data_IF_841342946641
#
_entry.id   IF_841342946641
#
_cell.length_a   1.000
_cell.length_b   1.000
_cell.length_c   1.000
_cell.angle_alpha   90.00
_cell.angle_beta   90.00
_cell.angle_gamma   90.00
#
_symmetry.space_group_name_H-M   'P 1'
#
loop_
_entity.id
_entity.type
_entity.pdbx_description
1 polymer ?
#
# COMPACT_ATOMS: atom_id res chain seq x y z
N UNK A 1 -13.45 -12.09 5.37
CA UNK A 1 -12.58 -12.20 6.18
C UNK A 1 -13.19 -11.11 7.61
N UNK A 2 -13.39 -9.81 7.00
CA UNK A 2 -14.03 -9.10 8.26
C UNK A 2 -15.40 -9.93 8.96
N UNK A 3 -16.03 -10.19 7.75
CA UNK A 3 -17.67 -10.92 8.20
C UNK A 3 -17.39 -12.14 8.86
N UNK A 4 -16.56 -12.75 9.00
CA UNK A 4 -16.13 -14.33 9.52
C UNK A 4 -16.29 -15.37 8.08
N UNK A 5 -16.34 -14.91 6.71
CA UNK A 5 -16.02 -15.34 5.79
C UNK A 5 -14.54 -16.00 5.05
N UNK A 6 -14.43 -17.06 5.58
CA UNK A 6 -12.82 -17.12 4.63
C UNK A 6 -11.64 -16.63 5.89
N UNK A 7 -10.86 -17.18 5.87
CA UNK A 7 -9.61 -16.89 6.87
C UNK A 7 -8.54 -15.92 6.13
N UNK A 8 -8.26 -16.39 5.05
CA UNK A 8 -7.32 -15.49 4.15
C UNK A 8 -7.64 -15.31 2.99
N UNK A 9 -7.43 -14.16 2.49
CA UNK A 9 -8.10 -13.80 0.78
C UNK A 9 -6.56 -13.42 -0.10
N UNK A 10 -6.16 -13.80 -1.01
CA UNK A 10 -4.80 -13.04 -1.95
C UNK A 10 -5.84 -12.07 -3.03
N UNK A 11 -4.64 -11.07 -3.12
CA UNK A 11 -5.42 -10.10 -3.87
C UNK A 11 -3.76 -9.49 -4.56
N UNK A 12 -4.11 -8.22 -5.74
CA UNK A 12 -2.90 -7.85 -5.89
C UNK A 12 -2.86 -6.39 -5.76
N UNK A 13 -1.93 -5.49 -5.54
CA UNK A 13 -1.74 -3.97 -5.41
C UNK A 13 -0.74 -3.32 -6.23
N UNK A 14 -1.35 -2.59 -7.06
CA UNK A 14 -0.59 -1.44 -8.40
C UNK A 14 -0.23 0.06 -7.77
N UNK A 15 -1.74 0.48 -6.77
CA UNK A 15 -1.96 1.92 -6.02
C UNK A 15 -2.35 1.80 -4.69
N UNK A 16 -2.42 0.73 -4.05
CA UNK A 16 -3.26 0.29 -2.63
C UNK A 16 -4.17 -0.42 -3.05
N UNK A 17 -4.30 -1.37 -4.03
CA UNK A 17 -5.54 -2.63 -3.68
C UNK A 17 -5.52 -3.52 -2.88
N UNK A 18 -4.55 -3.90 -2.25
CA UNK A 18 -4.22 -5.00 -0.87
C UNK A 18 -4.65 -3.88 0.27
N UNK A 19 -3.57 -2.81 0.33
CA UNK A 19 -3.51 -2.16 1.63
C UNK A 19 -4.99 -1.17 1.88
N UNK A 20 -5.34 -0.54 1.16
CA UNK A 20 -6.78 0.03 1.13
C UNK A 20 -8.22 -0.77 1.33
N UNK A 21 -8.12 -1.77 1.03
CA UNK A 21 -9.28 -2.17 1.85
C UNK A 21 -8.96 -3.15 2.28
N UNK A 22 -7.86 -3.55 3.48
CA UNK A 22 -7.73 -3.43 4.71
C UNK A 22 -7.77 -3.02 6.09
N UNK A 23 -7.58 -1.38 4.69
CA UNK A 23 -7.77 -0.06 6.18
C UNK A 23 -9.53 -0.30 6.35
N UNK A 24 -10.23 -0.29 5.09
CA UNK A 24 -11.49 -0.05 4.91
C UNK A 24 -12.15 -1.09 6.14
N UNK A 25 -11.71 -2.21 5.96
CA UNK A 25 -11.99 -3.72 6.69
C UNK A 25 -11.42 -4.06 7.82
N UNK A 26 -10.64 -3.36 8.61
CA UNK A 26 -10.13 -3.19 9.90
C UNK A 26 -9.06 -4.81 9.74
N UNK A 27 -8.81 -5.08 8.94
CA UNK A 27 -7.65 -6.84 8.62
C UNK A 27 -6.35 -6.32 8.23
N UNK A 28 -5.41 -7.36 8.46
CA UNK A 28 -4.69 -7.22 8.06
C UNK A 28 -3.87 -7.18 6.62
N UNK A 29 -2.82 -6.79 6.07
CA UNK A 29 -2.55 -7.04 4.86
C UNK A 29 -0.84 -6.71 4.55
N UNK A 30 -0.09 -7.50 3.85
CA UNK A 30 1.57 -7.29 3.29
C UNK A 30 1.39 -6.78 1.62
N UNK A 31 1.56 -5.82 1.28
CA UNK A 31 2.06 -5.37 -0.43
C UNK A 31 3.68 -6.04 -0.08
N UNK A 32 3.69 -7.30 -0.65
CA UNK A 32 5.29 -7.24 -0.59
C UNK A 32 6.32 -6.77 -1.29
N UNK A 33 7.58 -6.46 -1.39
CA UNK A 33 8.53 -6.08 -2.32
C UNK A 33 7.64 -6.80 -3.60
N UNK A 34 7.94 -5.95 -5.08
CA UNK A 34 8.11 -6.43 -6.16
C UNK A 34 9.12 -7.74 -6.58
N UNK A 35 8.61 -8.57 -6.74
CA UNK A 35 9.10 -10.23 -7.48
C UNK A 35 9.16 -11.09 -5.95
N UNK A 36 9.27 -10.41 -5.13
CA UNK A 36 8.55 -11.79 -3.33
C UNK A 36 7.63 -12.54 -3.84
N UNK A 37 6.42 -12.59 -4.42
CA UNK A 37 5.19 -13.49 -4.78
C UNK A 37 5.46 -13.36 -6.28
N UNK A 38 5.50 -14.36 -6.85
CA UNK A 38 5.09 -14.57 -8.12
C UNK A 38 4.20 -13.98 -8.97
N UNK A 39 3.75 -13.50 -10.13
CA UNK A 39 2.56 -12.72 -10.66
C UNK A 39 2.23 -13.30 -11.62
N UNK A 40 2.63 -14.58 -12.16
CA UNK A 40 2.07 -15.03 -13.42
C UNK A 40 0.90 -15.51 -13.38
N UNK A 41 -0.47 -14.62 -14.38
CA UNK A 41 -1.31 -15.10 -14.78
C UNK A 41 -2.02 -15.55 -15.96
N UNK A 42 -2.22 -16.80 -15.70
CA UNK A 42 -2.75 -17.64 -16.59
C UNK A 42 -3.81 -17.07 -17.58
N UNK A 43 -4.76 -16.40 -16.97
CA UNK A 43 -6.08 -16.52 -17.69
C UNK A 43 -5.97 -14.62 -18.04
N UNK A 44 -4.90 -14.30 -18.28
CA UNK A 44 -4.57 -12.96 -19.05
C UNK A 44 -4.46 -13.02 -20.67
N UNK A 45 -5.42 -11.93 -21.33
CA UNK A 45 -5.59 -11.93 -22.72
C UNK A 45 -4.05 -11.59 -22.99
N UNK A 46 -3.42 -10.83 -22.55
CA UNK A 46 -2.36 -10.33 -22.79
C UNK A 46 -1.15 -10.19 -21.39
N UNK A 47 0.34 -10.06 -22.12
CA UNK A 47 1.30 -9.29 -21.26
C UNK A 47 0.93 -8.19 -19.79
N UNK A 48 0.51 -8.13 -19.07
CA UNK A 48 1.21 -6.89 -18.59
C UNK A 48 2.57 -5.99 -19.17
N UNK A 49 1.88 -4.67 -19.07
CA UNK A 49 2.82 -3.43 -19.59
C UNK A 49 3.85 -3.27 -18.10
N UNK A 50 5.15 -3.42 -18.61
CA UNK A 50 6.31 -3.73 -18.01
C UNK A 50 6.44 -3.00 -16.87
N UNK A 51 6.18 -1.39 -16.26
CA UNK A 51 6.18 -0.86 -15.28
C UNK A 51 4.90 -0.99 -14.65
N UNK A 52 3.66 -1.55 -14.93
CA UNK A 52 2.30 -1.75 -14.40
C UNK A 52 3.39 -3.18 -13.54
N UNK A 53 3.90 -3.90 -14.56
CA UNK A 53 4.23 -5.40 -13.83
C UNK A 53 5.31 -5.12 -12.55
N UNK A 54 6.43 -4.19 -13.00
CA UNK A 54 7.49 -4.02 -11.74
C UNK A 54 7.09 -3.15 -10.71
N UNK A 55 5.73 -2.43 -10.87
CA UNK A 55 4.95 -1.27 -9.77
C UNK A 55 4.05 -2.25 -8.75
N UNK A 56 2.91 -3.39 -9.22
CA UNK A 56 2.27 -4.00 -8.95
C UNK A 56 2.48 -5.26 -7.83
N UNK A 57 2.48 -5.78 -7.21
CA UNK A 57 2.57 -7.15 -6.21
C UNK A 57 1.82 -8.04 -5.71
N UNK A 58 1.50 -8.99 -5.63
CA UNK A 58 0.65 -10.21 -4.90
C UNK A 58 1.28 -10.34 -3.70
N UNK A 59 -0.44 -10.37 -2.59
CA UNK A 59 0.12 -10.50 -1.20
C UNK A 59 -1.53 -10.81 -0.65
N UNK A 60 -1.06 -11.35 0.19
CA UNK A 60 -2.45 -11.80 1.36
C UNK A 60 -2.99 -10.92 2.01
N UNK A 61 -4.38 -10.93 2.28
CA UNK A 61 -5.36 -10.32 3.37
C UNK A 61 -5.62 -11.25 4.34
N UNK A 62 -5.65 -10.97 5.31
CA UNK A 62 -5.55 -11.74 6.84
C UNK A 62 -6.55 -11.15 7.85
N UNK A 63 -6.77 -11.49 8.89
CA UNK A 63 -7.66 -11.31 10.25
C UNK A 63 -5.87 -11.02 11.55
N UNK A 64 -5.35 -11.56 11.35
CA UNK A 64 -3.73 -11.00 11.86
C UNK A 64 -2.69 -10.90 11.40
N UNK A 65 -1.23 -10.34 12.08
CA UNK A 65 -0.12 -10.06 11.16
C UNK A 65 0.48 -11.60 11.29
N UNK A 66 0.16 -12.43 12.20
CA UNK A 66 0.43 -14.21 11.92
C UNK A 66 -0.06 -14.68 10.68
N UNK A 67 -0.69 -14.72 10.48
CA UNK A 67 -2.07 -15.41 9.36
C UNK A 67 -1.34 -14.77 8.03
N UNK A 68 -0.78 -13.49 8.19
CA UNK A 68 -0.67 -12.89 6.76
C UNK A 68 1.02 -13.56 6.44
N UNK A 69 1.76 -13.08 7.52
CA UNK A 69 3.00 -13.94 7.64
C UNK A 69 2.59 -15.09 6.94
N UNK A 70 2.52 -16.05 7.62
CA UNK A 70 2.18 -17.60 7.22
C UNK A 70 1.61 -17.50 5.76
N UNK A 71 0.86 -16.85 5.55
CA UNK A 71 0.28 -16.71 3.96
C UNK A 71 1.46 -16.40 2.84
N UNK A 72 2.05 -15.23 3.45
CA UNK A 72 3.45 -14.68 2.58
C UNK A 72 4.39 -15.96 2.21
N UNK A 73 4.68 -16.56 3.38
CA UNK A 73 5.51 -17.46 3.36
C UNK A 73 5.44 -18.70 2.19
N UNK A 74 3.95 -18.91 2.05
CA UNK A 74 3.91 -19.99 0.93
C UNK A 74 3.52 -19.31 -0.28
N UNK A 75 2.81 -17.84 -0.24
CA UNK A 75 3.05 -17.33 -1.60
C UNK A 75 4.34 -16.54 -2.04
N UNK A 76 5.27 -16.74 -1.39
CA UNK A 76 6.84 -16.86 -1.78
C UNK A 76 7.35 -17.31 -2.44
N UNK A 77 6.46 -18.51 -2.71
CA UNK A 77 7.49 -19.93 -3.74
C UNK A 77 7.44 -20.02 -4.85
N UNK A 78 8.85 -20.49 -5.51
CA UNK A 78 8.98 -20.24 -6.81
C UNK A 78 7.65 -20.44 -7.86
N UNK A 79 7.74 -19.73 -8.81
CA UNK A 79 6.97 -19.83 -10.11
C UNK A 79 7.85 -19.71 -11.52
N UNK A 80 9.11 -20.73 -11.70
CA UNK A 80 9.03 -20.38 -13.21
C UNK A 80 8.47 -19.93 -14.46
N UNK A 81 7.45 -19.11 -14.58
CA UNK A 81 6.36 -18.50 -15.23
C UNK A 81 6.73 -17.04 -14.60
N UNK A 82 7.16 -16.65 -14.09
CA UNK A 82 7.45 -15.40 -13.26
C UNK A 82 8.40 -14.79 -13.49
N UNK A 83 9.09 -13.93 -14.95
CA UNK A 83 10.39 -13.63 -15.11
C UNK A 83 10.65 -12.76 -13.85
N UNK A 84 10.17 -12.36 -13.32
CA UNK A 84 10.43 -10.89 -12.07
C UNK A 84 10.45 -11.69 -10.90
N UNK A 85 10.50 -12.99 -10.67
CA UNK A 85 10.25 -13.93 -9.29
C UNK A 85 12.20 -13.92 -8.69
N UNK A 86 12.44 -13.36 -7.90
CA UNK A 86 13.52 -13.54 -7.12
C UNK A 86 13.44 -14.23 -5.95
N UNK A 87 14.32 -15.13 -5.54
CA UNK A 87 14.87 -15.68 -4.32
C UNK A 87 15.81 -15.20 -3.76
N UNK A 88 14.87 -14.60 -2.74
CA UNK A 88 15.05 -14.00 -1.25
C UNK A 88 15.16 -14.14 -0.22
N UNK A 89 15.53 -14.78 0.76
CA UNK A 89 15.03 -15.01 2.32
C UNK A 89 13.92 -14.04 2.61
N UNK A 90 13.26 -14.72 3.54
CA UNK A 90 11.95 -13.33 3.98
C UNK A 90 12.62 -13.60 5.55
N UNK A 91 13.53 -13.32 6.05
CA UNK A 91 14.42 -12.87 7.14
C UNK A 91 15.68 -12.56 6.74
N UNK A 92 16.06 -11.18 6.80
CA UNK A 92 16.47 -10.04 6.47
C UNK A 92 17.82 -10.25 7.79
N UNK A 93 18.85 -9.59 7.84
CA UNK A 93 19.77 -9.38 8.82
C UNK A 93 19.34 -8.65 9.64
N UNK A 94 19.35 -9.15 11.32
CA UNK A 94 19.08 -8.37 12.27
C UNK A 94 19.34 -7.29 12.58
N UNK A 95 18.52 -6.06 12.95
CA UNK A 95 19.58 -4.92 13.17
C UNK A 95 20.15 -5.31 14.59
N UNK A 96 21.11 -4.05 14.44
CA UNK A 96 22.15 -3.93 15.45
C UNK A 96 21.40 -2.90 16.80
N UNK A 97 20.76 -2.65 17.72
CA UNK A 97 20.38 -2.04 18.91
C UNK A 97 18.57 -1.91 18.22
N UNK A 98 17.70 -1.29 19.00
CA UNK A 98 16.53 -0.58 18.81
C UNK A 98 16.43 -0.28 17.07
N UNK A 99 15.13 -0.67 16.70
CA UNK A 99 15.19 -0.20 15.24
C UNK A 99 14.23 1.54 15.28
N UNK A 100 15.17 2.34 14.36
CA UNK A 100 14.46 3.63 13.91
C UNK A 100 13.22 3.30 13.20
N UNK A 101 12.23 3.79 13.61
CA UNK A 101 10.77 4.12 12.95
C UNK A 101 11.03 5.84 12.39
N UNK A 102 10.88 6.16 11.41
CA UNK A 102 10.48 7.26 10.80
C UNK A 102 8.88 7.37 10.48
N UNK A 103 8.32 8.21 11.49
CA UNK A 103 7.06 8.76 11.32
C UNK A 103 7.46 9.75 10.50
N UNK A 104 6.68 9.28 8.90
CA UNK A 104 6.63 10.31 8.10
C UNK A 104 6.05 11.36 8.50
N UNK A 105 6.75 12.90 8.38
CA UNK A 105 6.17 14.19 8.37
C UNK A 105 5.15 14.16 7.08
N UNK A 106 3.84 14.20 6.78
CA UNK A 106 3.07 14.38 5.46
C UNK A 106 3.13 15.71 4.89
N UNK A 107 3.19 15.87 3.53
CA UNK A 107 3.25 17.18 3.04
C UNK A 107 2.12 18.33 3.05
N UNK A 108 2.58 19.30 3.27
CA UNK A 108 1.68 20.46 3.62
C UNK A 108 0.27 21.13 3.06
N UNK A 109 0.21 20.37 1.98
CA UNK A 109 -0.69 20.17 0.70
C UNK A 109 -1.38 19.31 0.98
N UNK A 110 -1.12 18.02 1.72
CA UNK A 110 -2.30 17.00 2.10
C UNK A 110 -3.34 17.47 3.37
N UNK A 111 -4.65 17.34 3.00
CA UNK A 111 -5.77 17.59 3.67
C UNK A 111 -5.86 16.60 4.45
N UNK A 112 -5.04 15.94 5.70
CA UNK A 112 -5.27 14.78 6.66
C UNK A 112 -6.34 15.20 8.01
N UNK A 113 -7.23 14.08 7.71
CA UNK A 113 -8.17 14.00 9.08
C UNK A 113 -7.40 14.13 10.29
N UNK A 114 -8.58 14.66 11.70
CA UNK A 114 -7.34 14.83 13.17
C UNK A 114 -7.59 13.29 13.70
N UNK A 115 -8.52 12.27 13.18
CA UNK A 115 -8.48 10.94 13.22
C UNK A 115 -7.51 10.27 13.05
N UNK A 116 -6.68 10.21 11.32
CA UNK A 116 -5.22 9.41 10.83
C UNK A 116 -4.71 10.11 11.96
N UNK A 117 -4.56 11.34 12.42
CA UNK A 117 -3.01 11.66 13.06
C UNK A 117 -3.33 11.55 14.29
N UNK A 118 -4.01 11.09 15.14
CA UNK A 118 -4.57 10.70 16.40
C UNK A 118 -4.08 8.47 16.09
N UNK A 119 -4.53 8.08 15.28
CA UNK A 119 -3.94 6.94 14.69
C UNK A 119 -2.62 6.60 14.77
N UNK A 120 -1.81 7.71 13.75
CA UNK A 120 -0.47 7.65 13.63
C UNK A 120 0.44 7.67 14.85
N UNK A 121 0.15 8.96 15.59
CA UNK A 121 0.62 8.98 16.90
C UNK A 121 0.23 7.43 18.30
N UNK A 122 -1.06 7.24 17.65
CA UNK A 122 -1.05 5.73 18.77
C UNK A 122 -0.10 5.00 18.47
N UNK A 123 -0.41 4.32 16.97
CA UNK A 123 1.19 3.84 16.41
C UNK A 123 2.42 3.78 16.63
N UNK A 124 2.96 4.97 16.66
CA UNK A 124 4.04 5.48 17.32
C UNK A 124 4.11 5.21 18.58
N UNK A 125 3.65 5.29 19.49
CA UNK A 125 3.52 4.92 21.43
C UNK A 125 3.82 3.24 21.21
N UNK A 126 2.65 3.03 20.37
CA UNK A 126 3.14 1.57 20.88
C UNK A 126 4.04 0.94 20.21
N UNK A 127 5.00 1.14 19.10
CA UNK A 127 6.27 1.19 18.59
C UNK A 127 7.21 1.16 19.75
N UNK A 128 7.39 2.72 20.30
CA UNK A 128 7.93 3.38 21.17
C UNK A 128 8.25 2.11 22.49
N UNK A 129 6.62 1.72 23.16
CA UNK A 129 6.70 0.99 23.71
C UNK A 129 7.07 -0.62 24.21
N UNK A 130 6.83 -0.84 22.88
CA UNK A 130 7.99 -2.10 21.91
C UNK A 130 9.10 -2.26 22.18
N UNK A 131 9.89 -1.18 22.31
CA UNK A 131 11.02 -1.13 22.20
C UNK A 131 12.05 -0.26 20.88
N UNK A 132 11.14 0.10 19.47
CA UNK A 132 11.34 1.27 18.87
C UNK A 132 12.07 2.65 19.11
N UNK A 133 12.93 2.95 18.31
CA UNK A 133 12.89 4.34 18.61
C UNK A 133 12.07 5.20 17.39
N UNK A 134 11.06 6.02 17.76
CA UNK A 134 9.79 6.71 16.72
C UNK A 134 10.56 8.27 16.22
N UNK A 135 10.61 8.73 15.40
CA UNK A 135 11.25 10.24 15.52
C UNK A 135 10.12 10.46 13.84
N UNK A 136 9.52 11.97 14.48
CA UNK A 136 8.82 12.55 12.74
C UNK A 136 10.18 13.21 12.41
N UNK A 137 9.66 12.82 10.79
CA UNK A 137 11.13 13.03 9.70
C UNK A 137 10.70 13.14 8.51
N UNK A 138 10.81 14.08 7.71
CA UNK A 138 10.58 14.36 6.46
C UNK A 138 11.22 13.18 5.05
N UNK A 139 10.36 12.95 4.66
CA UNK A 139 10.76 11.29 3.82
C UNK A 139 11.28 11.81 2.10
N UNK A 140 11.34 11.01 1.56
CA UNK A 140 12.07 11.14 0.17
C UNK A 140 10.53 11.67 -0.63
N UNK A 141 10.78 13.30 -1.32
CA UNK A 141 9.98 13.63 -1.93
C UNK A 141 8.51 12.55 -2.59
N UNK A 142 7.44 12.44 -1.88
CA UNK A 142 6.29 11.16 -1.83
C UNK A 142 5.52 12.00 -2.86
N UNK A 143 5.55 13.46 -3.51
CA UNK A 143 5.15 13.73 -4.20
C UNK A 143 5.85 13.61 -5.23
N UNK A 144 6.60 13.81 -5.97
CA UNK A 144 7.28 13.39 -6.84
C UNK A 144 6.83 11.75 -7.22
N UNK A 145 7.23 10.88 -6.13
CA UNK A 145 6.77 9.43 -6.19
C UNK A 145 5.61 9.42 -6.58
N UNK A 146 4.78 9.96 -6.33
CA UNK A 146 3.23 9.75 -6.71
C UNK A 146 2.89 10.39 -7.87
N UNK A 147 3.42 11.57 -8.55
CA UNK A 147 3.50 12.07 -9.83
C UNK A 147 3.90 11.24 -10.65
N UNK A 148 5.05 10.35 -10.72
CA UNK A 148 6.06 9.08 -10.91
C UNK A 148 4.77 8.04 -11.10
N UNK A 149 3.80 7.79 -10.52
CA UNK A 149 3.12 6.82 -10.12
C UNK A 149 2.07 7.50 -11.42
N UNK A 150 1.20 8.49 -11.50
CA UNK A 150 0.45 9.05 -12.11
C UNK A 150 0.73 8.73 -14.11
N UNK A 151 1.93 9.75 -13.76
CA UNK A 151 2.71 9.46 -15.27
C UNK A 151 2.74 8.08 -15.70
N UNK A 152 3.17 7.58 -15.42
CA UNK A 152 3.67 6.13 -15.61
C UNK A 152 1.76 5.48 -16.15
N UNK A 153 1.21 4.97 -14.71
CA UNK A 153 0.22 3.49 -14.61
C UNK A 153 -0.77 4.19 -15.90
N UNK A 154 -1.34 5.43 -15.61
CA UNK A 154 -1.99 6.01 -16.11
C UNK A 154 -2.18 6.42 -17.30
N UNK A 155 -0.99 6.56 -18.02
CA UNK A 155 -0.79 6.67 -19.51
C UNK A 155 -0.30 5.37 -19.62
N UNK A 156 0.06 4.42 -19.32
CA UNK A 156 0.17 2.32 -19.67
C UNK A 156 -1.28 2.31 -20.28
N UNK A 157 -2.13 2.52 -18.92
CA UNK A 157 -3.77 2.02 -19.14
C UNK A 157 -4.44 2.62 -19.84
N UNK A 158 -4.25 3.83 -20.29
CA UNK A 158 -4.94 4.70 -21.68
C UNK A 158 -4.86 3.68 -22.78
N UNK A 159 -3.59 4.12 -23.03
CA UNK A 159 -2.71 3.48 -24.33
C UNK A 159 -3.12 2.19 -24.75
N UNK A 160 -3.11 0.97 -23.51
CA UNK A 160 -3.09 -0.64 -24.00
C UNK A 160 -4.30 -1.11 -23.11
N UNK A 161 -4.89 -0.67 -22.88
CA UNK A 161 -6.08 -1.26 -21.55
C UNK A 161 -7.56 -0.76 -21.39
N UNK A 162 -7.62 1.09 -21.58
CA UNK A 162 -8.73 1.58 -21.14
C UNK A 162 -9.56 0.87 -22.63
N UNK A 163 -9.58 0.95 -23.64
CA UNK A 163 -10.75 0.81 -24.48
C UNK A 163 -11.05 -0.67 -24.02
N UNK A 164 -10.54 -1.74 -23.80
CA UNK A 164 -11.01 -3.04 -23.58
C UNK A 164 -11.76 -3.37 -22.14
N UNK A 165 -11.08 -2.69 -20.99
CA UNK A 165 -11.56 -2.42 -19.93
C UNK A 165 -12.92 -1.68 -19.77
N UNK A 166 -13.35 -0.43 -20.60
CA UNK A 166 -14.56 0.40 -20.52
C UNK A 166 -15.39 -0.66 -21.52
N UNK A 167 -15.42 -1.24 -22.46
CA UNK A 167 -16.22 -2.13 -22.84
C UNK A 167 -16.73 -3.71 -22.24
N UNK A 168 -16.11 -3.50 -21.14
CA UNK A 168 -17.01 -5.04 -19.88
C UNK A 168 -17.43 -4.30 -18.86
N UNK A 169 -16.57 -3.37 -18.51
CA UNK A 169 -17.03 -2.70 -16.87
C UNK A 169 -18.33 -1.64 -17.02
N UNK A 170 -18.70 -1.70 -15.48
CA UNK A 170 -19.74 -0.67 -15.46
C UNK A 170 -19.50 0.79 -15.70
N UNK A 171 -21.38 1.41 -15.59
CA UNK A 171 -20.98 2.84 -15.33
C UNK A 171 -20.60 3.37 -13.65
N UNK A 172 -20.72 2.87 -13.03
CA UNK A 172 -19.53 2.76 -11.82
C UNK A 172 -18.21 2.97 -11.69
N UNK A 173 -17.68 1.95 -12.53
CA UNK A 173 -16.39 1.73 -13.22
C UNK A 173 -16.00 2.86 -13.69
N UNK A 174 -16.77 3.45 -14.42
CA UNK A 174 -16.33 4.32 -15.35
C UNK A 174 -16.23 5.66 -15.06
N UNK A 175 -17.00 5.70 -13.80
CA UNK A 175 -16.93 7.37 -13.13
C UNK A 175 -15.45 6.92 -12.13
N UNK A 176 -15.26 5.67 -11.37
CA UNK A 176 -14.30 5.80 -10.46
C UNK A 176 -13.29 6.18 -11.88
N UNK A 177 -13.11 5.14 -12.64
CA UNK A 177 -11.70 5.43 -13.74
C UNK A 177 -11.39 7.54 -14.10
N UNK A 178 -12.48 7.81 -14.73
CA UNK A 178 -13.01 9.06 -14.89
C UNK A 178 -12.27 9.75 -14.04
N UNK A 179 -12.14 9.92 -12.63
CA UNK A 179 -12.16 10.45 -11.46
C UNK A 179 -10.54 10.68 -11.45
N UNK A 180 -10.22 8.99 -11.11
CA UNK A 180 -8.68 8.87 -11.50
C UNK A 180 -7.52 9.58 -11.93
N UNK A 181 -8.27 9.34 -13.32
CA UNK A 181 -7.55 9.77 -14.43
C UNK A 181 -7.93 11.67 -14.68
N UNK A 182 -8.60 12.38 -13.80
CA UNK A 182 -9.27 13.54 -13.72
C UNK A 182 -7.74 14.84 -14.05
N UNK A 183 -7.14 14.47 -13.29
CA UNK A 183 -5.72 15.39 -13.26
C UNK A 183 -4.66 14.90 -13.67
N UNK A 184 -4.51 13.39 -14.48
CA UNK A 184 -3.43 12.93 -15.31
C UNK A 184 -3.07 13.60 -16.30
N UNK A 185 -1.86 13.91 -16.54
CA UNK A 185 -1.03 14.28 -18.17
C UNK A 185 -1.03 13.36 -18.96
N UNK A 186 -1.41 14.03 -20.47
CA UNK A 186 -0.86 13.13 -21.65
C UNK A 186 -0.06 13.61 -21.57
N UNK A 187 0.93 11.83 -21.81
CA UNK A 187 2.73 12.22 -21.99
C UNK A 187 3.00 11.20 -23.39
N UNK A 188 3.75 12.16 -24.49
CA UNK A 188 4.31 11.53 -25.02
C UNK A 188 4.81 10.87 -25.08
N UNK A 189 5.94 10.00 -25.83
CA UNK A 189 6.78 9.30 -25.59
C UNK A 189 7.95 9.13 -24.93
N UNK A 190 8.44 10.52 -25.19
CA UNK A 190 9.60 11.60 -24.37
C UNK A 190 9.38 11.46 -23.20
N UNK A 191 8.08 11.80 -22.86
CA UNK A 191 7.72 12.26 -21.62
C UNK A 191 7.39 10.63 -20.68
N UNK A 192 6.86 10.40 -21.30
CA UNK A 192 7.22 8.39 -20.29
C UNK A 192 8.30 7.88 -20.47
N UNK A 193 9.41 8.26 -20.94
CA UNK A 193 10.21 7.67 -20.72
C UNK A 193 11.21 8.02 -19.64
N UNK A 194 10.99 9.93 -19.65
CA UNK A 194 11.37 10.74 -18.51
C UNK A 194 11.13 9.80 -17.14
N UNK A 195 9.79 9.81 -17.39
CA UNK A 195 8.76 9.45 -16.08
C UNK A 195 9.30 8.01 -15.44
N UNK A 196 9.56 6.93 -16.72
CA UNK A 196 10.50 5.74 -16.25
C UNK A 196 11.62 6.18 -15.60
N UNK A 197 12.51 6.80 -16.25
CA UNK A 197 14.11 7.01 -15.76
C UNK A 197 14.05 7.32 -14.23
N UNK A 198 13.05 8.44 -13.95
CA UNK A 198 12.69 9.18 -12.86
C UNK A 198 12.53 8.21 -11.70
N UNK A 199 11.88 7.22 -12.10
CA UNK A 199 11.39 5.81 -11.01
C UNK A 199 12.84 5.32 -10.25
N UNK A 200 13.66 5.26 -11.04
CA UNK A 200 15.21 5.11 -10.27
C UNK A 200 15.67 6.08 -9.26
N UNK A 201 15.78 7.20 -9.56
CA UNK A 201 15.93 8.66 -8.86
C UNK A 201 15.50 8.13 -7.42
N UNK A 202 13.93 8.20 -7.60
CA UNK A 202 13.48 7.91 -5.95
C UNK A 202 13.16 6.70 -5.32
N UNK A 203 13.81 5.57 -6.32
CA UNK A 203 13.64 3.99 -5.68
C UNK A 203 15.35 4.42 -4.72
N UNK A 204 15.99 5.15 -5.33
CA UNK A 204 17.92 5.16 -4.74
C UNK A 204 17.59 6.39 -3.43
N UNK A 205 16.92 7.26 -3.68
CA UNK A 205 16.57 7.89 -2.50
C UNK A 205 16.01 7.57 -1.51
N UNK A 206 15.30 6.53 -1.48
CA UNK A 206 14.41 5.68 -0.53
C UNK A 206 15.05 4.76 -0.07
N UNK A 207 15.98 4.16 -1.00
CA UNK A 207 17.12 3.09 -0.38
C UNK A 207 18.03 4.14 0.68
N UNK A 208 18.49 4.69 0.05
CA UNK A 208 19.54 5.74 0.99
C UNK A 208 18.87 5.95 2.77
N UNK A 209 17.54 6.66 2.46
CA UNK A 209 16.79 7.09 3.71
C UNK A 209 16.79 5.85 4.79
N UNK A 210 16.70 4.48 4.42
CA UNK A 210 16.43 3.34 5.13
C UNK A 210 17.80 2.39 5.40
N UNK A 211 18.76 3.66 5.27
CA UNK A 211 20.64 3.09 6.12
C UNK A 211 19.88 3.78 7.16
N UNK A 212 19.22 4.32 7.78
CA UNK A 212 18.93 5.63 9.02
C UNK A 212 17.91 5.11 9.73
N UNK A 213 16.59 5.17 8.78
CA UNK A 213 15.04 4.43 9.03
C UNK A 213 14.84 3.32 8.82
N UNK A 214 15.13 2.00 9.21
CA UNK A 214 14.86 0.54 8.52
C UNK A 214 13.07 0.63 8.80
N UNK A 215 12.45 1.34 9.14
CA UNK A 215 10.66 1.24 8.81
C UNK A 215 10.78 2.69 8.51
N UNK A 216 9.37 2.74 8.22
CA UNK A 216 8.47 4.21 8.21
C UNK A 216 7.00 3.59 8.31
N UNK A 217 6.71 4.38 9.37
CA UNK A 217 5.05 4.40 10.02
C UNK A 217 4.45 5.80 9.00
N UNK A 218 3.48 5.35 8.07
CA UNK A 218 2.84 6.58 7.33
C UNK A 218 0.91 6.03 8.01
N UNK A 219 0.67 6.87 6.57
CA UNK A 219 -1.27 6.56 6.60
C UNK A 219 -1.18 5.86 5.57
N UNK A 220 -2.24 4.83 5.21
CA UNK A 220 -2.63 4.02 4.82
C UNK A 220 -3.80 5.30 4.02
N UNK A 221 -4.42 5.70 4.39
CA UNK A 221 -5.39 7.21 3.58
C UNK A 221 -5.33 8.22 4.86
N UNK A 222 -5.08 9.17 4.35
CA UNK A 222 -5.21 10.44 5.02
C UNK A 222 -6.42 11.10 5.50
N UNK A 223 -7.40 10.46 4.89
CA UNK A 223 -8.94 10.48 5.34
C UNK A 223 -9.12 8.95 6.16
N UNK A 224 -10.24 9.29 6.75
CA UNK A 224 -11.06 7.67 7.55
C UNK A 224 -11.90 7.01 6.75
N UNK A 225 -12.04 5.66 7.19
CA UNK A 225 -12.84 4.76 6.01
C UNK A 225 -13.83 5.41 5.44
N UNK A 226 -14.13 5.88 4.20
CA UNK A 226 -15.39 6.57 3.97
C UNK A 226 -16.88 5.79 3.79
N UNK A 227 -17.85 6.25 3.09
CA UNK A 227 -19.27 5.46 3.27
C UNK A 227 -18.76 4.57 2.12
N UNK A 228 -19.75 3.54 1.97
CA UNK A 228 -20.18 2.64 0.63
C UNK A 228 -20.44 3.50 -0.21
N UNK A 229 -19.99 3.22 -1.53
CA UNK A 229 -19.54 3.89 -2.86
C UNK A 229 -19.21 4.88 -3.05
N UNK A 230 -18.52 5.79 -2.24
CA UNK A 230 -17.75 6.79 -2.00
C UNK A 230 -16.61 7.09 -3.32
N UNK A 231 -16.40 5.50 -3.83
CA UNK A 231 -15.46 5.59 -4.85
C UNK A 231 -15.91 5.79 -6.39
N UNK A 232 -17.35 5.89 -6.05
CA UNK A 232 -18.17 5.96 -7.55
C UNK A 232 -19.39 6.72 -7.41
N UNK A 233 -19.12 7.71 -6.17
CA UNK A 233 -20.24 8.66 -6.08
C UNK A 233 -20.27 9.47 -7.26
N UNK A 234 -18.92 10.57 -7.46
CA UNK A 234 -18.85 11.58 -8.20
C UNK A 234 -17.53 11.53 -8.54
N UNK A 235 -17.52 11.84 -10.20
CA UNK A 235 -16.17 12.38 -10.72
C UNK A 235 -15.04 13.16 -9.53
N UNK A 236 -15.77 14.10 -8.80
CA UNK A 236 -15.00 14.97 -8.07
C UNK A 236 -14.65 14.42 -6.84
N UNK A 237 -15.94 13.44 -6.72
CA UNK A 237 -15.23 13.00 -5.23
C UNK A 237 -14.00 11.81 -5.53
N UNK A 238 -13.98 10.94 -6.32
CA UNK A 238 -13.56 10.43 -7.00
C UNK A 238 -12.09 10.75 -7.00
N UNK A 239 -11.88 11.75 -7.90
CA UNK A 239 -10.71 12.92 -8.03
C UNK A 239 -9.92 13.22 -6.76
N UNK A 240 -10.76 13.74 -5.91
CA UNK A 240 -10.38 14.41 -4.33
C UNK A 240 -9.87 12.81 -3.91
N UNK A 241 -10.04 11.45 -3.75
CA UNK A 241 -9.95 10.83 -2.78
C UNK A 241 -9.21 10.45 -3.32
N UNK A 242 -8.98 10.31 -5.00
CA UNK A 242 -7.55 9.75 -5.45
C UNK A 242 -6.18 9.89 -5.27
N UNK A 243 -6.33 11.78 -5.57
CA UNK A 243 -5.22 12.84 -5.54
C UNK A 243 -5.01 13.72 -4.02
N UNK A 244 -5.91 13.23 -3.33
CA UNK A 244 -5.45 13.37 -1.89
C UNK A 244 -5.26 12.66 -1.13
N UNK A 245 -6.18 11.67 -0.81
CA UNK A 245 -6.60 10.56 0.31
C UNK A 245 -5.80 9.52 0.55
N UNK A 246 -5.54 9.11 -0.96
CA UNK A 246 -4.46 7.79 -1.27
C UNK A 246 -3.67 8.15 -2.40
N UNK A 247 -2.67 9.23 -2.14
CA UNK A 247 -1.58 9.63 -2.51
C UNK A 247 -0.41 8.90 -2.18
N UNK A 248 -0.23 8.84 -0.88
CA UNK A 248 0.75 8.31 -0.03
C UNK A 248 1.09 6.62 -0.17
N UNK A 249 -0.22 6.15 -0.30
CA UNK A 249 -0.38 4.29 -0.66
C UNK A 249 -0.12 4.15 -1.93
N UNK A 250 -0.53 4.91 -2.95
CA UNK A 250 0.03 4.71 -4.40
C UNK A 250 1.33 4.84 -4.89
N UNK A 251 2.12 6.09 -4.10
CA UNK A 251 3.46 6.32 -4.38
C UNK A 251 4.21 4.82 -3.93
N UNK A 252 3.97 4.14 -2.95
CA UNK A 252 4.92 3.10 -2.61
C UNK A 252 5.04 2.11 -3.49
N UNK A 253 4.29 1.86 -4.24
CA UNK A 253 3.92 0.97 -5.53
C UNK A 253 5.45 1.16 -6.45
N UNK A 254 5.51 2.67 -7.05
CA UNK A 254 6.25 3.16 -8.09
C UNK A 254 7.94 2.93 -7.04
N UNK A 255 8.65 2.63 -5.70
CA UNK A 255 9.22 1.65 -5.23
C UNK A 255 10.02 0.69 -5.11
N UNK A 256 8.44 -0.62 -5.48
CA UNK A 256 8.61 -1.76 -5.32
C UNK A 256 8.62 -2.13 -3.88
N UNK A 257 8.67 -1.50 -2.86
CA UNK A 257 8.57 -1.61 -1.63
C UNK A 257 7.80 -2.84 -0.69
N UNK A 258 7.83 -3.29 0.59
CA UNK A 258 6.96 -4.00 1.19
C UNK A 258 6.42 -2.79 2.00
N UNK A 259 5.01 -2.91 2.43
CA UNK A 259 4.47 -2.38 2.84
C UNK A 259 3.09 -3.06 3.89
N UNK A 260 3.17 -2.98 5.12
CA UNK A 260 2.23 -4.05 5.97
C UNK A 260 0.91 -2.81 6.07
N UNK A 261 -0.13 -3.21 6.08
CA UNK A 261 -1.26 -2.81 7.53
C UNK A 261 -1.52 -3.30 7.99
N UNK A 262 -1.71 -2.63 8.92
CA UNK A 262 -2.61 -2.99 10.43
C UNK A 262 -3.90 -1.64 11.10
N UNK A 263 -4.87 -2.32 11.19
CA UNK A 263 -6.09 -1.53 11.99
C UNK A 263 -5.53 -1.35 13.27
N UNK A 264 -5.10 0.55 14.02
CA UNK A 264 -4.73 0.82 14.87
C UNK A 264 -6.15 0.95 15.98
N UNK A 265 -7.07 1.59 15.12
CA UNK A 265 -8.37 2.51 15.74
C UNK A 265 -9.50 2.14 15.21
N UNK A 266 -11.12 2.46 15.80
CA UNK A 266 -12.05 2.94 15.11
C UNK A 266 -12.01 4.20 15.01
N UNK A 267 -12.76 5.12 14.20
CA UNK A 267 -13.29 6.17 13.93
C UNK A 267 -14.53 6.20 13.85
N UNK A 268 -15.66 6.72 14.80
CA UNK A 268 -17.07 6.38 14.37
C UNK A 268 -17.94 4.71 13.92
N UNK A 269 -16.81 4.05 14.78
CA UNK A 269 -17.58 2.54 14.22
C UNK A 269 -16.57 2.25 13.07
N UNK A 270 -15.69 2.82 12.40
CA UNK A 270 -15.16 2.68 11.24
C UNK A 270 -13.52 2.19 11.57
N UNK A 271 -12.62 1.27 10.67
CA UNK A 271 -11.57 1.33 10.81
C UNK A 271 -10.69 2.44 10.61
N UNK A 272 -9.79 2.77 11.31
CA UNK A 272 -8.27 3.14 10.48
C UNK A 272 -7.22 2.30 10.73
N UNK A 273 -6.63 2.27 9.74
CA UNK A 273 -4.88 1.23 9.78
C UNK A 273 -4.14 2.22 9.26
N UNK A 274 -2.66 2.22 9.42
CA UNK A 274 -1.25 2.86 9.37
C UNK A 274 -1.05 1.87 8.46
N UNK A 275 0.21 2.24 7.57
CA UNK A 275 1.24 1.44 6.72
C UNK A 275 2.66 1.47 7.75
N UNK A 276 3.43 0.33 7.50
CA UNK A 276 4.34 0.41 7.85
C UNK A 276 5.36 -0.23 6.65
N UNK A 277 5.99 0.93 6.06
CA UNK A 277 7.01 0.35 5.10
C UNK A 277 8.45 0.10 5.27
N UNK A 278 9.36 -0.74 4.79
CA UNK A 278 10.93 -1.04 4.86
C UNK A 278 11.06 -1.11 3.58
N UNK A 279 12.94 -1.47 3.83
CA UNK A 279 13.93 -1.44 2.83
C UNK A 279 13.15 -2.60 2.07
N UNK A 280 13.93 -2.76 0.44
CA UNK A 280 13.49 -4.16 -0.15
C UNK A 280 13.44 -4.83 0.09
N UNK A 281 12.91 -5.98 0.29
CA UNK A 281 12.88 -7.18 0.70
C UNK A 281 13.19 -7.14 2.32
N UNK A 282 13.03 -6.30 2.91
CA UNK A 282 12.48 -6.44 4.43
C UNK A 282 11.21 -6.51 4.91
N UNK A 283 10.10 -7.24 4.50
CA UNK A 283 8.79 -7.72 4.81
C UNK A 283 8.73 -8.23 6.27
N UNK A 284 9.58 -8.76 6.97
CA UNK A 284 10.30 -9.31 8.42
C UNK A 284 9.95 -8.00 9.37
N UNK A 285 10.77 -6.51 8.87
CA UNK A 285 10.59 -5.57 9.48
C UNK A 285 9.25 -4.33 9.74
N UNK A 286 8.68 -5.01 8.11
CA UNK A 286 7.36 -4.26 8.33
C UNK A 286 6.63 -4.98 9.47
N UNK A 287 6.48 -6.50 9.42
CA UNK A 287 5.53 -7.12 9.85
C UNK A 287 5.89 -7.47 11.03
N UNK A 288 6.84 -7.34 11.88
CA UNK A 288 7.15 -7.27 13.01
C UNK A 288 7.08 -6.20 13.34
N UNK A 289 7.02 -4.60 12.77
CA UNK A 289 6.43 -3.57 13.49
C UNK A 289 5.24 -3.73 13.48
N UNK A 290 4.18 -4.14 12.61
CA UNK A 290 2.59 -4.67 12.69
C UNK A 290 2.31 -5.25 13.59
N UNK A 291 2.92 -6.30 14.11
CA UNK A 291 2.69 -7.07 15.23
C UNK A 291 3.20 -6.73 16.27
N UNK A 292 4.02 -5.51 16.58
CA UNK A 292 4.19 -5.08 17.97
C UNK A 292 2.89 -3.95 17.80
N UNK A 293 2.62 -3.01 17.18
CA UNK A 293 0.94 -2.41 17.03
C UNK A 293 0.30 -3.62 17.59
N UNK A 294 -0.45 -4.34 16.67
CA UNK A 294 -1.58 -5.43 16.93
C UNK A 294 -1.76 -6.02 18.07
N UNK A 295 -0.72 -6.51 18.69
CA UNK A 295 -0.56 -6.48 19.83
C UNK A 295 -0.90 -5.84 21.22
N UNK A 296 -0.87 -4.48 21.03
CA UNK A 296 -1.56 -3.56 21.59
C UNK A 296 -2.88 -3.14 21.32
N UNK A 297 -3.01 -3.16 20.10
CA UNK A 297 -4.24 -2.83 19.79
C UNK A 297 -5.40 -3.88 19.68
N UNK A 298 -5.13 -4.92 19.76
CA UNK A 298 -5.71 -6.49 19.64
C UNK A 298 -5.85 -6.42 18.06
N UNK A 299 -6.60 -7.65 17.84
CA UNK A 299 -7.58 -8.02 16.88
C UNK A 299 -8.78 -7.26 16.25
N UNK A 300 -8.48 -6.04 15.33
CA UNK A 300 -9.76 -5.24 15.52
C UNK A 300 -11.01 -5.95 14.76
N UNK A 301 -10.89 -6.89 13.94
CA UNK A 301 -11.99 -7.40 13.96
C UNK A 301 -12.63 -8.15 14.65
N UNK A 302 -12.00 -8.24 15.52
CA UNK A 302 -12.71 -9.52 16.69
C UNK A 302 -13.41 -8.26 17.75
N UNK A 303 -12.98 -7.31 17.69
CA UNK A 303 -13.91 -5.90 18.13
C UNK A 303 -15.07 -5.69 17.74
N UNK A 304 -14.41 -5.62 16.27
CA UNK A 304 -16.01 -5.30 15.31
C UNK A 304 -16.83 -6.43 15.78
N UNK A 305 -16.82 -7.41 15.30
CA UNK A 305 -17.78 -8.54 15.94
C UNK A 305 -18.54 -8.21 16.89
N UNK A 306 -18.09 -8.27 17.90
CA UNK A 306 -18.23 -7.80 19.36
C UNK A 306 -19.31 -6.83 19.73
N UNK A 307 -19.33 -5.92 18.51
CA UNK A 307 -20.16 -4.74 18.29
C UNK A 307 -21.47 -5.11 17.55
N UNK A 308 -21.35 -6.12 16.78
CA UNK A 308 -22.15 -6.59 15.94
C UNK A 308 -22.97 -7.76 16.54
N UNK A 309 -23.13 -8.26 17.36
CA UNK A 309 -23.54 -9.19 18.43
C UNK A 309 -24.41 -8.96 19.72
#
# INVERSE_FOLDING_TARGET
MAAGIGTIAHGNDIGGSLRWPAHCNGVVTIKPTQGRVPAYNQSAAAERPMLAHLMSAQGPLARSVGDVRMALEVMSQRDPRDPWWVAVPLVGPKPKGPIKVALAKLPDDMDVDPSVHAALRQAADDLERSGYRVSEVEVPDINGVWQTWCDIIINEVVVLQEAGMLAVTSEDFHTAWNGMKAKASTLDLSGWMRATAARSTHIRAWQLFFEDYPVVLAPTSVMPTPGPRADTESLERVAEMFWNDLRFISAINVLGLPSAVVPVALHEGKPIGVQLIAGRYREDLALDAAASIEKRAGVLVQKLWQQMA
#
